data_IF_317123539031
#
_entry.id   IF_317123539031
#
_cell.length_a   1.000
_cell.length_b   1.000
_cell.length_c   1.000
_cell.angle_alpha   90.00
_cell.angle_beta   90.00
_cell.angle_gamma   90.00
#
_symmetry.space_group_name_H-M   'P 1'
#
loop_
_entity.id
_entity.type
_entity.pdbx_description
1 polymer ?
#
# COMPACT_ATOMS: atom_id res chain seq x y z
N UNK A 1 -34.71 4.00 25.62
CA UNK A 1 -33.48 4.47 25.98
C UNK A 1 -32.88 3.06 25.22
N UNK A 2 -32.18 3.08 23.75
CA UNK A 2 -31.73 1.84 23.07
C UNK A 2 -30.12 2.54 23.05
N UNK A 3 -29.28 1.59 23.34
CA UNK A 3 -28.10 1.47 23.13
C UNK A 3 -27.52 1.26 21.93
N UNK A 4 -26.80 1.94 20.94
CA UNK A 4 -26.17 1.84 19.74
C UNK A 4 -24.94 1.54 20.02
N UNK A 5 -24.57 0.23 19.75
CA UNK A 5 -23.49 -0.30 19.85
C UNK A 5 -22.16 0.57 18.25
N UNK A 6 -21.10 1.02 18.57
CA UNK A 6 -20.68 1.05 18.26
C UNK A 6 -19.63 -0.24 16.92
N UNK A 7 -19.61 -0.04 15.87
CA UNK A 7 -19.00 -1.07 14.80
C UNK A 7 -17.29 -0.63 14.70
N UNK A 8 -16.55 -1.32 15.13
CA UNK A 8 -14.92 -1.18 15.06
C UNK A 8 -14.82 -1.08 13.65
N UNK A 9 -13.90 -0.40 13.62
CA UNK A 9 -12.58 0.37 12.07
C UNK A 9 -11.38 -0.20 12.43
N UNK A 10 -11.30 -1.26 11.40
CA UNK A 10 -9.79 -2.19 11.98
C UNK A 10 -9.48 -1.83 10.50
N UNK A 11 -8.49 -1.38 9.90
CA UNK A 11 -8.42 -1.07 8.34
C UNK A 11 -8.38 0.13 7.73
N UNK A 12 -7.01 1.42 7.16
CA UNK A 12 -6.96 2.42 7.35
C UNK A 12 -8.28 3.21 6.51
N UNK A 13 -9.07 4.05 7.71
CA UNK A 13 -10.55 4.33 6.98
C UNK A 13 -9.94 5.43 6.31
N UNK A 14 -9.55 6.18 5.69
CA UNK A 14 -9.77 7.49 5.19
C UNK A 14 -11.18 7.74 4.70
N UNK A 15 -12.29 7.78 5.32
CA UNK A 15 -13.43 8.61 4.61
C UNK A 15 -12.94 9.88 4.29
N UNK A 16 -12.88 9.64 3.00
CA UNK A 16 -12.87 11.10 2.34
C UNK A 16 -14.72 10.83 1.58
N UNK A 17 -15.55 12.04 2.64
CA UNK A 17 -16.67 12.10 1.86
C UNK A 17 -16.77 13.34 1.24
N UNK A 18 -16.57 13.42 0.10
CA UNK A 18 -16.91 14.37 -0.69
C UNK A 18 -18.68 14.42 -0.93
N UNK A 19 -18.90 15.88 -0.07
CA UNK A 19 -20.24 16.47 -0.22
C UNK A 19 -20.94 16.28 -1.57
N UNK A 20 -21.70 15.37 -1.61
CA UNK A 20 -23.71 15.73 -2.40
C UNK A 20 -24.30 16.50 -1.51
N UNK A 21 -24.94 17.42 -2.50
CA UNK A 21 -26.22 18.41 -1.62
C UNK A 21 -27.49 17.33 -2.03
N UNK A 22 -28.37 17.82 -1.55
CA UNK A 22 -29.29 16.86 -0.84
C UNK A 22 -30.69 17.43 -1.66
N UNK A 23 -31.01 16.60 -3.23
CA UNK A 23 -32.46 16.84 -2.88
C UNK A 23 -32.75 15.42 -3.63
N UNK A 24 -34.35 14.77 -3.01
CA UNK A 24 -35.26 13.65 -4.24
C UNK A 24 -35.12 12.45 -3.01
N UNK A 25 -36.22 12.91 -2.43
CA UNK A 25 -37.24 11.81 -1.41
C UNK A 25 -37.85 11.13 -2.49
N UNK A 26 -37.81 9.59 -2.20
CA UNK A 26 -38.57 8.54 -2.62
C UNK A 26 -38.99 7.78 -1.47
N UNK A 27 -40.52 7.65 -1.21
CA UNK A 27 -40.85 6.49 -0.26
C UNK A 27 -40.64 4.58 -0.58
N UNK A 28 -40.59 4.21 0.44
CA UNK A 28 -41.70 3.07 1.11
C UNK A 28 -40.57 2.00 1.91
N UNK A 29 -41.20 1.48 2.87
CA UNK A 29 -40.96 0.61 3.28
C UNK A 29 -41.77 -0.77 3.27
N UNK A 30 -41.04 -1.98 3.30
CA UNK A 30 -41.57 -3.19 3.80
C UNK A 30 -40.28 -4.15 4.65
N UNK A 31 -40.80 -4.50 5.91
CA UNK A 31 -39.67 -4.95 6.78
C UNK A 31 -40.17 -6.76 6.60
N UNK A 32 -39.52 -7.89 5.94
CA UNK A 32 -39.79 -9.02 6.20
C UNK A 32 -38.43 -9.66 6.34
N UNK A 33 -37.89 -10.49 7.29
CA UNK A 33 -36.60 -11.36 7.10
C UNK A 33 -37.68 -12.73 7.46
N UNK A 34 -37.21 -14.08 6.81
CA UNK A 34 -37.60 -15.31 7.69
C UNK A 34 -35.39 -15.75 8.11
N UNK A 35 -35.77 -15.98 9.43
CA UNK A 35 -34.27 -16.47 10.19
C UNK A 35 -34.21 -17.83 9.21
N UNK A 36 -33.24 -18.30 9.09
CA UNK A 36 -32.57 -19.40 8.89
C UNK A 36 -32.07 -19.79 9.74
N UNK A 37 -31.73 -21.19 10.92
CA UNK A 37 -30.93 -21.67 11.71
C UNK A 37 -29.70 -21.79 10.95
N UNK A 38 -28.87 -22.29 12.35
CA UNK A 38 -27.50 -22.71 12.11
C UNK A 38 -27.55 -23.77 11.88
N UNK A 39 -27.02 -24.55 11.11
CA UNK A 39 -26.65 -26.34 10.70
C UNK A 39 -24.79 -26.12 10.89
N UNK A 40 -24.27 -26.76 11.30
CA UNK A 40 -23.00 -27.62 12.03
C UNK A 40 -22.82 -28.00 11.00
N UNK A 41 -21.71 -27.82 10.28
CA UNK A 41 -20.59 -28.57 9.65
C UNK A 41 -19.20 -28.72 9.76
N UNK A 42 -18.58 -29.98 9.74
CA UNK A 42 -17.32 -29.95 10.75
C UNK A 42 -16.34 -29.21 10.24
N UNK A 43 -15.20 -28.73 11.12
CA UNK A 43 -13.78 -28.40 10.67
C UNK A 43 -13.13 -29.41 10.06
N UNK A 44 -12.58 -28.82 8.74
CA UNK A 44 -11.78 -29.74 7.87
C UNK A 44 -10.14 -29.18 7.91
N UNK A 45 -9.32 -29.52 8.02
CA UNK A 45 -7.71 -29.09 8.32
C UNK A 45 -7.60 -28.59 7.34
N UNK A 46 -6.69 -27.20 7.42
CA UNK A 46 -5.77 -26.83 6.43
C UNK A 46 -4.36 -27.33 6.08
N UNK A 47 -3.99 -28.02 4.90
CA UNK A 47 -2.90 -28.37 5.11
C UNK A 47 -1.86 -26.93 4.23
N UNK A 48 -1.21 -27.64 4.88
CA UNK A 48 0.27 -26.71 4.87
C UNK A 48 1.05 -27.38 3.31
N UNK A 49 1.17 -26.38 2.44
CA UNK A 49 1.68 -26.52 1.48
C UNK A 49 3.42 -26.46 1.64
N UNK A 50 4.52 -27.45 1.52
CA UNK A 50 5.35 -27.93 1.31
C UNK A 50 6.12 -27.26 0.01
N UNK A 51 6.94 -26.91 -0.11
CA UNK A 51 7.90 -26.66 -1.93
C UNK A 51 7.76 -27.85 -2.46
N UNK A 52 7.23 -27.54 -4.14
CA UNK A 52 7.56 -28.95 -4.48
C UNK A 52 8.94 -28.74 -5.11
N UNK A 53 9.95 -29.92 -5.15
CA UNK A 53 11.19 -29.96 -5.60
C UNK A 53 11.19 -30.48 -7.02
N UNK A 54 10.43 -29.97 -7.71
CA UNK A 54 10.54 -30.49 -9.22
C UNK A 54 11.77 -30.33 -9.59
N UNK A 55 12.66 -31.55 -10.44
CA UNK A 55 13.54 -32.08 -11.12
C UNK A 55 13.57 -31.55 -12.76
N UNK A 56 14.19 -30.43 -13.07
CA UNK A 56 14.32 -29.63 -14.42
C UNK A 56 15.01 -30.90 -14.86
N UNK A 57 14.33 -31.43 -16.01
CA UNK A 57 15.07 -32.18 -17.25
C UNK A 57 14.92 -31.11 -18.59
N UNK A 58 16.49 -31.11 -18.92
CA UNK A 58 16.43 -30.18 -19.58
C UNK A 58 15.83 -30.70 -21.05
N UNK A 59 15.02 -29.82 -21.43
CA UNK A 59 14.85 -29.67 -22.96
C UNK A 59 15.43 -28.73 -23.91
N UNK A 60 16.68 -28.98 -25.02
CA UNK A 60 17.33 -27.97 -25.55
C UNK A 60 16.67 -27.93 -26.92
N UNK A 61 15.82 -26.67 -26.07
CA UNK A 61 15.58 -25.41 -27.56
C UNK A 61 16.51 -23.98 -27.26
N UNK A 62 17.13 -23.90 -28.46
CA UNK A 62 17.61 -22.38 -28.98
C UNK A 62 16.51 -21.27 -28.51
N UNK A 63 16.81 -20.78 -27.51
CA UNK A 63 16.07 -19.57 -27.08
C UNK A 63 17.15 -18.72 -26.93
N UNK A 64 16.87 -17.45 -28.16
CA UNK A 64 18.01 -16.37 -28.41
C UNK A 64 17.94 -15.76 -27.20
N UNK A 65 18.98 -15.73 -26.24
CA UNK A 65 19.65 -14.58 -25.54
C UNK A 65 19.44 -13.63 -25.81
N UNK A 66 18.20 -13.12 -25.48
CA UNK A 66 17.94 -11.60 -25.22
C UNK A 66 19.26 -10.78 -24.56
N UNK A 67 19.82 -10.14 -25.82
CA UNK A 67 20.96 -9.01 -25.74
C UNK A 67 20.34 -8.26 -24.51
N UNK A 68 21.25 -7.83 -23.45
CA UNK A 68 21.83 -7.49 -22.31
C UNK A 68 20.62 -6.07 -22.48
N UNK A 69 19.08 -5.78 -21.83
CA UNK A 69 19.04 -4.53 -21.72
C UNK A 69 19.54 -3.48 -20.63
N UNK A 70 19.86 -2.40 -21.81
CA UNK A 70 20.81 -1.65 -21.10
C UNK A 70 20.69 -0.88 -19.95
N UNK A 71 21.61 -0.60 -18.95
CA UNK A 71 21.84 -0.40 -17.76
C UNK A 71 21.34 1.53 -18.09
N UNK A 72 20.23 1.86 -17.54
CA UNK A 72 20.05 3.31 -17.45
C UNK A 72 21.12 4.39 -17.06
N UNK A 73 21.38 5.33 -18.60
CA UNK A 73 22.42 6.40 -18.47
C UNK A 73 21.64 7.19 -17.65
N UNK A 74 21.79 7.01 -16.13
CA UNK A 74 20.87 8.12 -15.42
C UNK A 74 21.52 9.81 -15.74
N UNK A 75 20.38 10.69 -16.09
CA UNK A 75 21.36 12.14 -15.98
C UNK A 75 21.64 12.71 -14.83
N UNK A 76 22.13 12.10 -13.95
CA UNK A 76 23.06 12.41 -12.50
C UNK A 76 23.95 12.31 -12.39
N UNK A 77 24.52 12.80 -11.54
CA UNK A 77 25.94 12.18 -11.10
C UNK A 77 25.99 10.49 -10.33
N UNK A 78 25.31 9.68 -10.28
CA UNK A 78 25.32 8.73 -9.18
C UNK A 78 23.99 7.72 -9.67
N UNK A 79 23.91 6.76 -9.51
CA UNK A 79 22.43 5.98 -9.41
C UNK A 79 21.62 6.31 -8.21
N UNK A 80 20.60 6.48 -9.19
CA UNK A 80 19.17 6.85 -8.08
C UNK A 80 18.81 5.48 -6.72
N UNK A 81 18.88 5.93 -5.59
CA UNK A 81 18.72 5.01 -4.77
C UNK A 81 16.72 5.10 -4.18
N UNK A 82 16.15 4.20 -4.25
CA UNK A 82 14.78 4.01 -4.59
C UNK A 82 14.25 3.24 -3.16
N UNK A 83 14.05 3.75 -2.00
CA UNK A 83 13.12 3.37 -0.95
C UNK A 83 11.80 2.64 -1.39
N UNK A 84 11.79 1.16 -1.20
CA UNK A 84 10.37 0.58 -1.30
C UNK A 84 9.99 0.12 0.29
N UNK A 85 8.61 0.79 0.89
CA UNK A 85 7.92 0.44 2.12
C UNK A 85 6.74 0.17 1.49
N UNK A 86 6.77 -1.74 1.21
CA UNK A 86 5.76 -1.94 1.52
C UNK A 86 4.88 -2.53 2.61
N UNK A 87 3.65 -1.85 2.69
CA UNK A 87 3.24 -1.19 4.20
C UNK A 87 2.63 -2.98 4.94
N UNK A 88 2.51 -2.50 6.15
CA UNK A 88 2.24 -3.67 6.95
C UNK A 88 3.00 -4.48 7.42
N UNK A 89 3.22 -5.76 7.89
CA UNK A 89 3.72 -6.70 7.70
C UNK A 89 3.77 -7.79 8.72
N UNK A 90 3.83 -9.01 8.96
CA UNK A 90 3.80 -9.71 10.33
C UNK A 90 2.36 -9.79 10.88
N UNK A 91 2.40 -9.32 12.29
CA UNK A 91 0.89 -9.38 12.90
C UNK A 91 0.16 -8.36 12.03
N UNK A 92 0.45 -7.07 11.36
CA UNK A 92 -0.11 -6.15 10.86
C UNK A 92 -0.24 -6.55 9.42
N UNK A 93 -1.39 -7.36 9.38
CA UNK A 93 -1.83 -7.85 7.88
C UNK A 93 -2.36 -6.57 7.02
N UNK A 94 -2.83 -5.20 7.44
CA UNK A 94 -3.38 -4.45 6.81
C UNK A 94 -4.39 -5.43 6.60
N UNK A 95 -5.52 -4.78 5.77
CA UNK A 95 -6.52 -4.79 5.17
C UNK A 95 -6.78 -6.85 4.61
N UNK A 96 -7.51 -7.76 5.18
CA UNK A 96 -7.86 -8.44 4.30
C UNK A 96 -9.21 -8.90 3.91
N UNK A 97 -9.27 -9.68 3.09
CA UNK A 97 -10.77 -9.99 2.54
C UNK A 97 -10.85 -11.73 2.15
N UNK A 98 -12.23 -12.06 2.28
CA UNK A 98 -12.38 -13.77 2.70
C UNK A 98 -12.83 -13.73 1.50
N UNK A 99 -12.40 -14.92 0.25
CA UNK A 99 -12.84 -14.99 -0.67
C UNK A 99 -14.44 -15.30 -0.61
N UNK A 100 -14.72 -15.52 -1.55
CA UNK A 100 -15.96 -15.51 -1.75
C UNK A 100 -16.33 -16.23 -3.63
N UNK A 101 -17.53 -16.02 -3.82
CA UNK A 101 -17.78 -16.56 -5.69
C UNK A 101 -17.27 -15.81 -6.64
N UNK A 102 -17.41 -14.62 -6.21
CA UNK A 102 -16.62 -13.58 -7.51
C UNK A 102 -15.39 -13.55 -7.48
N UNK A 103 -14.99 -13.07 -6.14
CA UNK A 103 -13.43 -12.98 -5.96
C UNK A 103 -12.56 -13.70 -4.79
N UNK A 104 -11.42 -14.25 -4.90
CA UNK A 104 -10.53 -14.70 -4.05
C UNK A 104 -10.13 -14.00 -2.88
N UNK A 105 -9.52 -14.97 -1.75
CA UNK A 105 -9.00 -14.28 -0.30
C UNK A 105 -7.75 -13.77 -0.89
N UNK A 106 -7.49 -12.66 0.12
CA UNK A 106 -6.62 -11.35 -0.40
C UNK A 106 -6.29 -10.83 0.96
N UNK A 107 -4.84 -10.63 0.95
CA UNK A 107 -4.29 -10.11 2.27
C UNK A 107 -3.16 -8.91 1.76
N UNK A 108 -3.49 -7.70 1.93
CA UNK A 108 -3.01 -6.41 1.91
C UNK A 108 -1.30 -6.68 2.01
N UNK A 109 -1.05 -6.65 3.53
CA UNK A 109 0.38 -7.04 3.41
C UNK A 109 1.52 -8.14 2.47
N UNK A 110 0.45 -9.13 2.03
CA UNK A 110 1.05 -10.33 1.02
C UNK A 110 1.71 -9.72 0.03
N UNK A 111 0.24 -9.12 -0.51
CA UNK A 111 -0.19 -8.38 -2.23
C UNK A 111 1.21 -7.40 -2.24
N UNK A 112 1.10 -6.43 -1.01
CA UNK A 112 2.26 -4.90 -1.21
C UNK A 112 3.58 -5.76 -1.64
N UNK A 113 4.16 -6.72 -0.30
CA UNK A 113 5.31 -7.66 -0.87
C UNK A 113 5.65 -8.15 -1.95
N UNK A 114 4.84 -8.40 -2.34
CA UNK A 114 5.11 -9.27 -4.11
C UNK A 114 5.04 -8.47 -4.82
N UNK A 115 4.60 -7.07 -5.00
CA UNK A 115 4.79 -6.08 -5.94
C UNK A 115 6.30 -5.32 -5.47
N UNK A 116 6.91 -5.17 -4.16
CA UNK A 116 7.87 -4.92 -3.82
C UNK A 116 8.80 -5.55 -4.70
N UNK A 117 8.67 -6.71 -4.38
CA UNK A 117 9.79 -7.49 -4.87
C UNK A 117 9.95 -7.47 -6.23
N UNK A 118 8.73 -7.67 -7.15
CA UNK A 118 8.79 -7.59 -8.65
C UNK A 118 9.26 -5.97 -9.06
N UNK A 119 9.32 -4.83 -7.97
CA UNK A 119 9.55 -3.55 -8.66
C UNK A 119 11.25 -3.79 -8.67
N UNK A 120 12.20 -4.56 -6.87
CA UNK A 120 12.98 -4.37 -6.92
C UNK A 120 13.67 -4.90 -7.66
N UNK A 121 13.65 -6.17 -8.54
CA UNK A 121 14.18 -6.89 -9.42
C UNK A 121 14.16 -6.41 -10.56
N UNK A 122 12.94 -5.68 -11.29
CA UNK A 122 13.07 -4.48 -12.26
C UNK A 122 13.95 -3.29 -12.24
N UNK A 123 14.07 -2.79 -11.07
CA UNK A 123 14.76 -1.56 -10.95
C UNK A 123 16.40 -1.90 -10.55
N UNK A 124 16.52 -2.89 -9.85
CA UNK A 124 17.95 -2.95 -10.10
C UNK A 124 18.43 -3.40 -11.36
N UNK A 125 17.37 -4.35 -12.27
CA UNK A 125 18.25 -4.38 -13.78
C UNK A 125 18.19 -2.96 -14.37
N UNK A 126 17.71 -2.04 -14.03
CA UNK A 126 17.81 -0.29 -14.90
C UNK A 126 18.85 0.38 -14.36
N UNK A 127 19.57 -0.38 -12.75
CA UNK A 127 20.50 0.29 -12.05
C UNK A 127 20.42 0.69 -11.12
N UNK A 128 19.06 0.75 -10.50
CA UNK A 128 18.58 1.90 -10.05
C UNK A 128 19.29 0.54 -8.81
N UNK A 129 19.65 1.69 -7.08
CA UNK A 129 19.97 0.95 -5.99
C UNK A 129 18.29 1.05 -5.19
N UNK A 130 18.15 -0.18 -4.81
CA UNK A 130 16.86 -0.55 -4.03
C UNK A 130 17.18 -0.75 -2.28
N UNK A 131 16.28 -0.24 -2.01
CA UNK A 131 16.33 -0.56 -0.06
C UNK A 131 14.80 -0.86 0.24
N UNK A 132 14.60 -1.86 0.82
CA UNK A 132 13.48 -2.12 0.97
C UNK A 132 12.85 -1.91 2.79
N UNK A 133 11.58 -1.69 2.90
CA UNK A 133 11.74 -1.52 4.42
C UNK A 133 11.53 -2.95 5.10
N UNK A 134 11.36 -3.70 4.90
CA UNK A 134 11.29 -5.30 4.89
C UNK A 134 11.39 -6.54 3.67
N UNK A 135 12.01 -7.48 3.56
CA UNK A 135 12.05 -8.35 2.56
C UNK A 135 11.15 -9.70 3.32
N UNK A 136 10.33 -9.71 3.99
CA UNK A 136 9.38 -11.09 4.61
C UNK A 136 8.27 -10.24 5.07
N UNK A 137 7.26 -11.20 5.33
CA UNK A 137 5.90 -10.68 5.83
C UNK A 137 6.51 -10.58 7.30
N UNK A 138 7.00 -9.30 7.91
CA UNK A 138 7.44 -9.57 9.28
C UNK A 138 7.49 -7.70 9.46
N UNK A 139 6.74 -7.42 11.06
CA UNK A 139 7.38 -5.79 11.23
C UNK A 139 8.48 -5.77 11.42
N UNK A 140 8.47 -4.40 10.92
CA UNK A 140 9.79 -3.73 10.26
C UNK A 140 10.96 -3.61 11.93
N UNK A 141 10.38 -3.21 12.84
CA UNK A 141 10.33 -3.56 14.32
C UNK A 141 10.00 -4.31 15.01
N UNK A 142 9.93 -5.56 14.95
CA UNK A 142 9.53 -6.89 15.64
C UNK A 142 10.14 -6.97 17.12
N UNK A 143 10.78 -6.21 17.56
CA UNK A 143 11.53 -6.18 18.56
C UNK A 143 10.87 -5.28 19.43
N UNK A 144 10.00 -4.39 19.11
CA UNK A 144 9.22 -3.15 19.70
C UNK A 144 10.20 -2.47 20.45
N UNK A 145 11.26 -2.71 19.91
CA UNK A 145 12.63 -0.92 20.66
C UNK A 145 11.62 0.55 20.22
N UNK A 146 12.06 1.18 21.48
CA UNK A 146 12.32 2.98 21.18
C UNK A 146 12.76 2.89 20.28
N UNK A 147 12.27 3.43 18.91
CA UNK A 147 13.54 4.07 18.08
C UNK A 147 13.44 5.79 17.52
N UNK A 148 12.14 5.92 18.31
CA UNK A 148 11.61 7.51 17.84
C UNK A 148 12.32 7.96 18.85
N UNK A 149 12.79 7.79 20.43
CA UNK A 149 13.17 8.07 21.46
C UNK A 149 12.31 8.67 22.68
N UNK A 150 11.36 9.00 22.37
CA UNK A 150 10.28 9.22 23.09
C UNK A 150 10.12 8.71 24.72
N UNK A 151 10.57 8.08 24.60
CA UNK A 151 10.95 7.01 26.06
C UNK A 151 9.37 5.88 26.05
N UNK A 152 8.55 5.81 25.37
CA UNK A 152 7.43 4.66 24.79
C UNK A 152 7.75 3.71 23.74
N UNK A 153 7.09 2.45 23.90
CA UNK A 153 6.77 0.86 23.17
C UNK A 153 5.90 1.19 22.81
N UNK A 154 5.35 -0.30 21.86
CA UNK A 154 4.33 -1.16 22.07
C UNK A 154 3.72 -1.51 23.15
N UNK A 155 4.75 -1.71 24.37
CA UNK A 155 4.09 -2.24 25.56
C UNK A 155 3.43 -1.04 26.42
N UNK A 156 3.73 0.08 25.81
CA UNK A 156 3.08 1.48 26.41
C UNK A 156 1.59 1.57 26.14
N UNK A 157 1.15 1.17 24.96
CA UNK A 157 0.41 1.09 24.62
C UNK A 157 -0.86 0.32 25.09
N UNK A 158 -2.10 0.80 25.23
CA UNK A 158 -3.01 0.16 25.75
C UNK A 158 -3.68 -1.03 25.43
N UNK A 159 -3.31 -2.10 26.04
CA UNK A 159 -3.74 -3.42 25.74
C UNK A 159 -5.21 -4.04 24.95
N UNK A 160 -4.61 -4.26 24.12
CA UNK A 160 -5.84 -4.32 22.36
C UNK A 160 -5.78 -3.25 21.54
N UNK A 161 -4.93 -2.33 22.04
CA UNK A 161 -4.54 -1.70 20.33
C UNK A 161 -3.51 -2.32 19.63
N UNK A 162 -3.52 -1.58 18.09
CA UNK A 162 -2.83 -2.40 17.30
C UNK A 162 -1.11 -1.56 17.98
N UNK A 163 -0.75 -2.72 18.48
CA UNK A 163 0.62 -2.86 19.09
C UNK A 163 1.68 -2.59 18.13
N UNK A 164 1.46 -3.11 16.69
CA UNK A 164 2.16 -3.08 15.76
C UNK A 164 2.05 -2.01 14.67
N UNK A 165 1.21 -1.57 15.01
CA UNK A 165 0.92 0.02 14.46
C UNK A 165 1.50 1.16 15.28
N UNK A 166 2.24 0.81 16.19
CA UNK A 166 3.04 1.88 17.00
C UNK A 166 3.73 2.90 16.43
N UNK A 167 3.79 3.95 17.06
CA UNK A 167 4.77 4.99 16.27
C UNK A 167 6.38 4.79 15.75
N UNK A 168 6.93 3.52 17.26
CA UNK A 168 8.03 3.49 16.66
C UNK A 168 8.22 2.29 15.37
N UNK A 169 7.64 1.52 14.76
CA UNK A 169 7.20 0.55 13.92
C UNK A 169 7.33 1.61 12.46
N UNK A 170 6.07 2.79 12.36
CA UNK A 170 6.53 3.55 11.70
C UNK A 170 8.17 4.52 11.29
N UNK A 171 8.50 4.89 12.75
CA UNK A 171 9.80 5.45 12.88
C UNK A 171 11.03 4.37 12.27
N UNK A 172 10.66 3.30 12.69
CA UNK A 172 11.78 2.53 11.74
C UNK A 172 11.60 2.29 10.49
N UNK A 173 10.58 1.85 9.79
CA UNK A 173 10.45 2.81 8.72
C UNK A 173 10.92 3.46 8.26
N UNK A 174 10.41 4.68 8.39
CA UNK A 174 11.31 6.21 8.13
C UNK A 174 12.77 5.69 8.00
N UNK A 175 13.61 5.19 9.18
CA UNK A 175 14.82 5.34 9.36
C UNK A 175 15.85 4.34 8.65
N UNK A 176 15.00 3.48 8.16
CA UNK A 176 15.74 2.73 6.85
C UNK A 176 16.02 3.50 5.51
N UNK A 177 14.99 4.29 5.01
CA UNK A 177 14.89 5.32 4.10
C UNK A 177 16.38 6.35 4.32
N UNK A 178 15.95 6.57 5.29
CA UNK A 178 17.16 7.89 5.57
C UNK A 178 18.10 7.39 6.09
N UNK A 179 18.37 6.60 6.46
CA UNK A 179 19.85 5.76 6.87
C UNK A 179 20.54 5.57 5.35
N UNK A 180 19.57 4.93 4.36
CA UNK A 180 19.93 4.74 3.27
C UNK A 180 20.00 5.67 2.30
N UNK A 181 19.92 6.81 2.43
CA UNK A 181 20.09 8.46 2.20
C UNK A 181 19.07 8.28 0.72
N UNK A 182 17.61 7.48 0.66
CA UNK A 182 17.26 7.32 -0.18
C UNK A 182 17.03 8.67 -1.01
N UNK A 183 16.24 8.40 -2.32
CA UNK A 183 16.41 9.83 -3.12
C UNK A 183 14.90 9.88 -3.35
N UNK A 184 14.21 8.91 -3.52
CA UNK A 184 12.79 8.67 -3.00
C UNK A 184 12.21 7.47 -2.24
N UNK A 185 10.90 7.60 -1.28
CA UNK A 185 10.00 6.72 -1.17
C UNK A 185 8.67 6.32 -1.55
N UNK A 186 8.79 5.37 -1.98
CA UNK A 186 7.62 4.66 -2.03
C UNK A 186 6.74 3.84 -1.33
N UNK A 187 5.75 4.35 -0.83
CA UNK A 187 5.08 3.61 0.28
C UNK A 187 3.83 3.04 -0.16
N UNK A 188 3.94 1.60 -0.32
CA UNK A 188 3.07 0.42 -1.18
C UNK A 188 1.75 -0.30 -0.23
N UNK A 189 0.85 0.53 -0.66
CA UNK A 189 -0.50 -0.21 -0.11
C UNK A 189 -1.53 -0.50 -1.06
N UNK A 190 -2.65 -1.40 -0.73
CA UNK A 190 -3.95 -1.93 -0.86
C UNK A 190 -4.75 -1.18 -0.18
N UNK A 191 -5.46 -0.83 -0.61
CA UNK A 191 -6.80 0.19 0.21
C UNK A 191 -8.38 -1.63 0.31
N UNK A 192 -8.20 -0.97 0.88
CA UNK A 192 -9.69 -1.72 2.11
C UNK A 192 -10.72 -0.92 2.69
N UNK A 193 -12.04 -1.23 2.70
CA UNK A 193 -13.06 -0.64 3.01
C UNK A 193 -14.03 -1.42 3.52
N UNK A 194 -15.11 -1.58 5.08
CA UNK A 194 -16.00 -2.46 5.59
C UNK A 194 -16.67 -2.76 4.42
N UNK A 195 -17.40 -1.75 4.03
CA UNK A 195 -18.80 -2.59 3.05
C UNK A 195 -18.37 -3.03 1.59
N UNK A 196 -17.00 -3.13 1.58
CA UNK A 196 -16.40 -3.59 -0.16
C UNK A 196 -17.06 -2.52 -1.12
N UNK A 197 -17.64 -1.49 -0.98
CA UNK A 197 -18.36 -0.66 -2.65
C UNK A 197 -16.94 0.43 -2.74
N UNK A 198 -16.05 0.35 -2.23
CA UNK A 198 -15.00 1.22 -2.94
C UNK A 198 -13.83 0.45 -3.49
N UNK A 199 -13.67 1.51 -4.67
CA UNK A 199 -12.60 0.94 -5.80
C UNK A 199 -11.98 1.91 -6.61
N UNK A 200 -11.26 1.11 -6.78
CA UNK A 200 -9.95 2.18 -7.81
C UNK A 200 -8.74 2.55 -7.00
N UNK A 201 -8.19 3.06 -7.72
CA UNK A 201 -6.73 3.81 -7.08
C UNK A 201 -7.32 4.94 -6.45
N UNK A 202 -5.87 5.35 -5.72
CA UNK A 202 -5.63 6.91 -5.07
C UNK A 202 -3.93 6.79 -4.97
N UNK A 203 -3.50 8.10 -5.10
CA UNK A 203 -1.83 8.57 -4.23
C UNK A 203 -2.14 9.57 -3.54
N UNK A 204 -1.14 9.62 -1.94
CA UNK A 204 -1.44 10.57 -1.34
C UNK A 204 -0.23 11.29 -1.20
N UNK A 205 -0.13 12.36 -0.99
CA UNK A 205 1.08 13.29 -0.88
C UNK A 205 0.72 13.86 0.22
N UNK A 206 2.63 14.54 0.73
CA UNK A 206 2.12 15.53 2.07
C UNK A 206 3.13 16.74 0.86
N UNK A 207 2.22 18.08 1.40
CA UNK A 207 2.89 19.28 0.92
C UNK A 207 3.48 20.25 2.05
N UNK A 208 3.28 19.41 3.05
CA UNK A 208 4.03 20.57 4.22
C UNK A 208 5.61 20.33 4.54
N UNK A 209 6.80 20.09 3.57
CA UNK A 209 7.59 19.67 3.80
C UNK A 209 8.73 20.28 2.30
N UNK A 210 9.91 21.01 2.81
CA UNK A 210 10.80 21.74 1.84
C UNK A 210 10.64 20.79 0.32
N UNK A 211 10.45 19.77 0.42
CA UNK A 211 10.25 18.97 -1.36
C UNK A 211 8.54 18.54 -1.38
N UNK A 212 8.11 19.29 -0.81
CA UNK A 212 6.18 18.94 -1.32
C UNK A 212 5.77 19.03 -2.65
N UNK A 213 6.38 19.97 -2.90
CA UNK A 213 5.84 20.06 -4.80
C UNK A 213 6.86 18.56 -5.67
N UNK A 214 7.86 17.90 -4.88
CA UNK A 214 8.19 17.25 -5.24
C UNK A 214 7.21 15.63 -4.86
N UNK A 215 6.75 15.77 -3.45
CA UNK A 215 5.91 14.82 -3.00
C UNK A 215 4.67 14.55 -3.92
N UNK A 216 4.07 16.00 -4.78
CA UNK A 216 3.07 16.25 -5.38
C UNK A 216 3.55 15.45 -6.58
N UNK A 217 4.21 15.90 -7.05
CA UNK A 217 4.75 15.64 -8.47
C UNK A 217 5.35 14.24 -8.55
N UNK A 218 5.48 13.35 -7.83
CA UNK A 218 5.65 11.40 -7.65
C UNK A 218 4.43 11.40 -7.68
N UNK A 219 3.17 11.33 -6.90
CA UNK A 219 2.01 10.77 -6.38
C UNK A 219 1.38 10.82 -7.61
N UNK A 220 1.44 11.93 -8.27
CA UNK A 220 0.84 12.29 -9.66
C UNK A 220 1.15 11.51 -10.83
N UNK A 221 2.57 11.73 -11.01
CA UNK A 221 3.41 10.54 -12.46
C UNK A 221 2.84 8.51 -11.81
N UNK A 222 2.67 8.49 -10.38
CA UNK A 222 2.46 7.00 -10.23
C UNK A 222 0.83 7.16 -10.03
N UNK A 223 -0.05 7.77 -9.89
CA UNK A 223 -1.48 7.74 -10.70
C UNK A 223 -2.08 8.24 -11.78
N UNK A 224 -1.08 8.59 -12.56
CA UNK A 224 -1.06 8.49 -14.43
C UNK A 224 -0.70 7.26 -14.49
N UNK A 225 0.46 6.85 -14.22
CA UNK A 225 0.91 5.19 -14.26
C UNK A 225 0.19 4.43 -14.43
N UNK A 226 -0.42 4.41 -13.07
CA UNK A 226 -1.66 3.60 -12.57
C UNK A 226 -2.87 3.48 -13.57
N UNK A 227 -3.29 4.71 -13.83
CA UNK A 227 -4.50 4.84 -15.26
C UNK A 227 -3.73 4.61 -16.10
N UNK A 228 -3.00 4.95 -17.18
CA UNK A 228 -2.08 4.32 -18.45
C UNK A 228 -2.04 2.61 -18.11
N UNK A 229 -1.43 2.29 -17.77
CA UNK A 229 -1.29 0.70 -17.25
C UNK A 229 -2.21 -0.63 -16.84
N UNK A 230 -3.13 -0.32 -15.91
CA UNK A 230 -4.33 -0.32 -15.95
C UNK A 230 -5.54 -0.63 -16.56
N UNK A 231 -5.74 0.72 -17.60
CA UNK A 231 -6.54 0.64 -19.18
C UNK A 231 -5.82 -0.72 -19.83
N UNK A 232 -4.55 -0.77 -19.95
CA UNK A 232 -4.21 -1.98 -21.11
C UNK A 232 -4.60 -3.53 -20.53
N UNK A 233 -4.81 -3.59 -19.67
CA UNK A 233 -5.73 -4.92 -19.31
C UNK A 233 -7.28 -4.59 -19.07
N UNK A 234 -8.15 -3.75 -20.11
CA UNK A 234 -9.33 -3.64 -19.65
C UNK A 234 -10.19 -3.04 -18.32
N UNK A 235 -9.03 -2.94 -17.31
CA UNK A 235 -9.68 -2.20 -16.14
C UNK A 235 -10.60 -1.11 -16.17
N UNK A 236 -11.83 -0.70 -16.15
CA UNK A 236 -12.26 0.44 -15.96
C UNK A 236 -12.75 0.71 -14.32
N UNK A 237 -12.02 1.97 -14.62
CA UNK A 237 -12.02 3.11 -13.64
C UNK A 237 -14.00 3.99 -13.29
N UNK A 238 -13.81 3.96 -11.77
CA UNK A 238 -15.21 3.82 -11.68
C UNK A 238 -15.50 5.93 -11.59
N UNK A 239 -16.61 6.11 -12.13
CA UNK A 239 -17.01 7.32 -12.61
C UNK A 239 -16.58 8.60 -12.44
N UNK A 240 -16.94 8.41 -10.78
CA UNK A 240 -15.78 9.28 -9.70
C UNK A 240 -14.51 8.72 -9.49
N UNK A 241 -13.60 9.27 -9.69
CA UNK A 241 -12.03 8.92 -9.63
C UNK A 241 -11.19 9.72 -8.27
N UNK A 242 -10.65 8.62 -7.97
CA UNK A 242 -10.45 9.02 -6.80
C UNK A 242 -9.53 10.01 -6.74
N UNK A 243 -8.06 10.19 -7.07
CA UNK A 243 -7.58 11.02 -7.85
C UNK A 243 -5.88 11.07 -6.94
N UNK A 244 -4.88 12.28 -7.04
CA UNK A 244 -3.87 12.70 -6.34
C UNK A 244 -4.71 13.62 -4.87
N UNK A 245 -4.01 13.28 -3.94
CA UNK A 245 -4.88 13.07 -2.19
C UNK A 245 -4.01 14.27 -1.35
N UNK A 246 -4.27 15.61 -1.21
CA UNK A 246 -3.13 15.76 -0.12
C UNK A 246 -3.16 15.04 1.54
N UNK A 247 -2.62 14.59 1.84
CA UNK A 247 -2.57 14.18 3.18
C UNK A 247 -3.41 14.96 4.31
N UNK A 248 -3.38 15.94 3.94
CA UNK A 248 -4.07 16.95 5.04
C UNK A 248 -5.47 16.96 4.72
N UNK A 249 -6.41 16.04 3.67
CA UNK A 249 -7.77 15.59 3.51
C UNK A 249 -8.14 14.48 3.74
N UNK A 250 -7.20 13.47 4.49
CA UNK A 250 -7.32 12.39 5.18
C UNK A 250 -8.13 12.29 6.46
N UNK A 251 -9.10 11.47 6.40
CA UNK A 251 -9.23 11.72 8.29
C UNK A 251 -8.42 10.97 8.80
N UNK A 252 -7.30 11.54 9.19
CA UNK A 252 -6.06 10.68 10.21
C UNK A 252 -6.95 10.88 11.67
N UNK A 253 -7.65 11.54 12.08
CA UNK A 253 -8.18 11.33 13.41
C UNK A 253 -8.86 10.35 13.97
N UNK A 254 -9.48 9.33 13.20
CA UNK A 254 -10.18 8.54 13.64
C UNK A 254 -8.90 7.10 13.99
N UNK A 255 -7.87 7.26 13.65
CA UNK A 255 -6.80 6.39 13.92
C UNK A 255 -5.88 6.89 14.83
N UNK A 256 -5.45 7.98 14.67
CA UNK A 256 -4.32 8.81 15.45
C UNK A 256 -4.68 9.92 15.46
N UNK A 257 -5.74 9.73 16.52
CA UNK A 257 -6.40 11.74 16.89
C UNK A 257 -4.95 12.75 17.73
N UNK A 258 -3.93 12.01 17.23
CA UNK A 258 -2.30 13.22 17.72
C UNK A 258 -1.78 13.67 16.07
N UNK A 259 -2.04 13.38 15.36
CA UNK A 259 -0.99 13.58 13.66
C UNK A 259 -2.41 13.95 12.43
N UNK A 260 -1.74 15.01 12.18
CA UNK A 260 -2.49 15.74 10.63
C UNK A 260 -2.30 15.17 9.76
N UNK A 261 -1.19 13.94 9.49
CA UNK A 261 -0.37 13.79 8.38
C UNK A 261 -0.07 12.37 8.92
N UNK A 262 -0.18 11.67 7.62
CA UNK A 262 0.32 10.21 7.05
C UNK A 262 2.13 10.27 8.01
N UNK A 263 2.04 9.36 9.68
CA UNK A 263 3.49 9.45 9.86
C UNK A 263 4.95 9.47 8.86
N UNK A 264 4.52 8.38 7.73
CA UNK A 264 5.86 7.91 7.00
C UNK A 264 6.15 8.96 6.32
N UNK A 265 5.46 9.97 5.78
CA UNK A 265 5.59 11.34 4.93
C UNK A 265 5.79 12.69 5.30
N UNK A 266 4.91 12.75 6.24
CA UNK A 266 4.51 13.66 7.39
C UNK A 266 5.69 14.68 7.80
N UNK A 267 5.56 16.45 8.17
CA UNK A 267 6.63 16.73 8.76
C UNK A 267 7.21 16.33 10.32
N UNK A 268 8.76 16.66 10.79
CA UNK A 268 8.49 16.42 12.02
C UNK A 268 7.29 16.68 13.21
N UNK A 269 7.05 15.57 14.04
CA UNK A 269 6.52 15.97 15.04
C UNK A 269 7.78 16.01 16.33
N UNK A 270 8.15 16.97 17.17
CA UNK A 270 8.89 17.06 18.21
C UNK A 270 9.10 16.19 19.12
N UNK A 271 9.94 15.75 19.18
CA UNK A 271 10.05 14.10 20.49
C UNK A 271 9.55 13.44 20.21
N UNK A 272 8.55 13.22 18.75
CA UNK A 272 7.87 12.01 18.31
C UNK A 272 8.17 11.31 17.11
N UNK A 273 8.11 11.97 16.32
CA UNK A 273 8.88 11.54 14.88
C UNK A 273 9.67 12.28 14.20
N UNK A 274 10.98 11.66 13.48
CA UNK A 274 11.86 12.37 13.18
C UNK A 274 11.19 12.30 11.39
N UNK A 275 11.17 12.85 10.67
CA UNK A 275 10.99 12.96 9.20
C UNK A 275 11.70 11.95 8.28
N UNK A 276 11.04 11.76 7.10
CA UNK A 276 11.47 11.02 6.19
C UNK A 276 12.52 12.15 5.66
N UNK A 277 13.64 11.79 4.87
CA UNK A 277 14.47 13.02 4.35
C UNK A 277 14.64 13.02 2.85
N UNK A 278 14.00 12.90 2.33
CA UNK A 278 13.22 12.40 0.96
C UNK A 278 11.93 12.38 0.28
N UNK A 279 11.79 12.83 -0.32
CA UNK A 279 10.40 13.35 -1.15
C UNK A 279 9.55 11.58 -1.21
N UNK A 280 8.64 11.47 -1.25
CA UNK A 280 7.77 10.33 -1.12
C UNK A 280 6.09 10.24 -1.81
N UNK A 281 5.46 9.13 -2.35
CA UNK A 281 4.13 9.33 -1.88
C UNK A 281 3.43 7.84 -1.42
N UNK A 282 2.82 7.70 -0.55
CA UNK A 282 1.51 6.99 -0.45
C UNK A 282 0.67 6.70 -1.43
N UNK A 283 0.79 5.10 -2.09
CA UNK A 283 0.31 4.31 -2.99
C UNK A 283 -0.80 3.61 -2.78
N UNK A 284 -1.86 3.83 -3.16
CA UNK A 284 -3.29 2.66 -2.53
C UNK A 284 -3.71 2.54 -4.08
N UNK A 285 -3.38 1.13 -4.70
CA UNK A 285 -3.15 1.02 -6.15
C UNK A 285 -4.85 0.08 -6.38
N UNK A 286 -5.10 -0.57 -5.58
CA UNK A 286 -6.85 -0.88 -5.89
C UNK A 286 -7.68 -1.16 -4.38
N UNK A 287 -8.48 -1.75 -4.46
CA UNK A 287 -9.69 -2.01 -3.30
C UNK A 287 -9.13 -3.69 -3.01
N UNK A 288 -8.86 -3.80 -1.81
CA UNK A 288 -8.92 -5.66 -1.22
C UNK A 288 -10.17 -6.05 -0.92
N UNK A 289 -10.85 -5.21 -0.52
CA UNK A 289 -12.37 -5.28 0.30
C UNK A 289 -13.25 -5.68 -1.10
N UNK A 290 -13.28 -4.77 -2.59
CA UNK A 290 -14.00 -5.02 -3.85
C UNK A 290 -13.87 -6.08 -4.83
N UNK A 291 -14.77 -6.75 -5.11
CA UNK A 291 -14.60 -8.41 -5.60
C UNK A 291 -14.09 -7.60 -7.35
N UNK A 292 -14.35 -6.75 -8.16
CA UNK A 292 -13.66 -6.42 -9.18
C UNK A 292 -12.07 -6.04 -9.18
N UNK A 293 -11.99 -4.86 -8.08
CA UNK A 293 -10.80 -5.16 -8.02
C UNK A 293 -9.53 -6.28 -7.18
N UNK A 294 -10.37 -6.65 -6.64
CA UNK A 294 -9.54 -8.21 -6.13
C UNK A 294 -9.64 -9.35 -6.96
N UNK A 295 -9.90 -9.11 -8.08
CA UNK A 295 -9.74 -9.98 -9.22
C UNK A 295 -8.82 -9.62 -10.34
N UNK A 296 -8.09 -8.35 -10.75
CA UNK A 296 -7.22 -7.08 -11.16
C UNK A 296 -6.14 -7.53 -10.11
N UNK A 297 -5.96 -7.59 -8.40
CA UNK A 297 -5.13 -7.71 -7.47
C UNK A 297 -4.66 -9.67 -7.86
N UNK A 298 -5.35 -10.13 -8.02
CA UNK A 298 -5.53 -11.66 -7.89
C UNK A 298 -4.19 -12.15 -9.46
N UNK A 299 -4.53 -11.10 -10.23
CA UNK A 299 -4.48 -11.77 -11.91
C UNK A 299 -2.50 -11.59 -12.01
N UNK A 300 -2.03 -11.83 -12.56
CA UNK A 300 -1.01 -11.68 -12.71
C UNK A 300 -0.86 -10.75 -13.62
N UNK A 301 -1.54 -10.70 -14.56
CA UNK A 301 -1.95 -8.94 -15.57
C UNK A 301 -1.97 -7.86 -14.60
N UNK A 302 -2.87 -8.26 -13.55
CA UNK A 302 -3.26 -6.59 -12.46
C UNK A 302 -1.74 -6.44 -11.69
N UNK A 303 -1.29 -7.31 -11.45
CA UNK A 303 0.76 -7.07 -10.78
C UNK A 303 1.36 -7.00 -11.58
N UNK A 304 1.65 -6.95 -13.05
CA UNK A 304 2.35 -6.83 -13.97
C UNK A 304 1.63 -4.88 -13.77
N UNK A 305 0.96 -4.95 -14.48
CA UNK A 305 0.50 -3.55 -14.93
C UNK A 305 0.54 -2.48 -13.50
N UNK A 306 0.16 -2.52 -12.24
CA UNK A 306 0.88 -2.11 -11.32
C UNK A 306 2.16 -1.88 -10.96
N UNK A 307 3.09 -3.10 -11.07
CA UNK A 307 4.90 -2.43 -10.49
C UNK A 307 5.16 -2.26 -12.10
N UNK A 308 4.76 -1.97 -13.26
CA UNK A 308 4.75 -1.48 -14.26
C UNK A 308 4.56 0.40 -14.58
N UNK A 309 3.11 0.55 -13.73
CA UNK A 309 3.10 1.36 -13.21
C UNK A 309 4.17 2.10 -12.35
N UNK A 310 4.67 1.44 -11.26
CA UNK A 310 5.45 2.08 -10.03
C UNK A 310 6.86 2.23 -10.93
N UNK A 311 7.42 1.29 -11.73
CA UNK A 311 8.95 1.37 -12.71
C UNK A 311 8.51 3.18 -13.51
N UNK A 312 7.53 3.01 -14.12
CA UNK A 312 7.40 4.15 -15.16
C UNK A 312 7.52 5.30 -14.64
N UNK A 313 6.48 5.48 -13.62
CA UNK A 313 6.66 6.71 -12.55
C UNK A 313 8.34 7.19 -11.80
N UNK A 314 8.31 6.30 -11.44
CA UNK A 314 10.08 6.08 -10.74
C UNK A 314 10.96 6.71 -11.57
N UNK A 315 11.02 5.90 -13.08
CA UNK A 315 11.87 6.14 -13.85
C UNK A 315 11.63 7.92 -15.07
N UNK A 316 10.52 8.05 -14.50
CA UNK A 316 10.08 9.28 -15.07
C UNK A 316 10.34 10.64 -13.98
N UNK A 317 10.00 10.08 -13.05
CA UNK A 317 10.37 11.06 -11.93
C UNK A 317 12.04 11.47 -11.86
N UNK A 318 12.79 10.65 -12.39
CA UNK A 318 14.77 10.53 -12.06
C UNK A 318 14.94 11.32 -13.18
N UNK A 319 13.93 11.40 -14.46
CA UNK A 319 13.99 11.89 -15.50
C UNK A 319 14.39 13.62 -15.11
N UNK A 320 13.11 14.19 -14.35
CA UNK A 320 13.15 15.26 -13.82
C UNK A 320 13.83 15.77 -12.77
N UNK A 321 14.03 14.92 -12.33
CA UNK A 321 14.42 15.39 -10.86
C UNK A 321 16.10 14.18 -10.66
N UNK A 322 16.74 14.12 -11.49
CA UNK A 322 18.43 13.53 -11.52
C UNK A 322 19.13 13.22 -10.13
N UNK A 323 19.15 12.61 -9.00
CA UNK A 323 20.24 12.67 -7.82
C UNK A 323 21.74 13.36 -8.40
N UNK A 324 21.60 14.46 -7.23
CA UNK A 324 23.15 15.13 -7.05
C UNK A 324 24.18 14.03 -6.30
#
# INVERSE_FOLDING_TARGET
MVVLGAVLIAGLSVLAVAGGRLFGEATTSDPRLPTVAADDAPLMAVATPHAPTSSLQAASGQIGIATAETLADFPGDRPPVVCLDPGHGGPDTGFQRVGNADAPSLNESILVLQHAWDLEARLQLRGYTVVMTRHDDRAVNADNRDVNGDGKTAKDDRRGSFQYRNLDELQARIDICNNAKADILVSMHVNGYSNGDPRGYETWYTRERVFGDQNERFASLVYLQLKEQLSTIDYIQPEQERGVLPDTTANVDTEHARFKHFVVLGPEVPGQVKPSMMPGAIVETLFVSNDYDAQFLASPAGRAAIVTAYENAITQYFEEYPPD
#
